data_IF_969525796973
#
_entry.id   IF_969525796973
#
_cell.length_a   1.000
_cell.length_b   1.000
_cell.length_c   1.000
_cell.angle_alpha   90.00
_cell.angle_beta   90.00
_cell.angle_gamma   90.00
#
_symmetry.space_group_name_H-M   'P 1'
#
loop_
_entity.id
_entity.type
_entity.pdbx_description
1 polymer ?
#
# COMPACT_ATOMS: atom_id res chain seq x y z
N UNK A 1 -10.32 -7.06 12.02
CA UNK A 1 -9.28 -5.66 11.61
C UNK A 1 -9.13 -4.76 12.85
N UNK A 2 -8.18 -4.50 13.35
CA UNK A 2 -8.21 -3.63 14.53
C UNK A 2 -6.96 -2.20 13.20
N UNK A 3 -7.71 -1.27 12.71
CA UNK A 3 -7.11 0.30 11.62
C UNK A 3 -6.89 1.19 13.27
N UNK A 4 -6.30 2.08 12.85
CA UNK A 4 -6.28 3.47 13.57
C UNK A 4 -7.23 3.79 14.01
N UNK A 5 -7.66 4.80 14.92
CA UNK A 5 -9.08 5.30 15.18
C UNK A 5 -9.36 5.92 13.88
N UNK A 6 -8.60 6.94 13.49
CA UNK A 6 -8.52 7.83 12.19
C UNK A 6 -9.04 7.20 10.74
N UNK A 7 -8.97 5.74 10.64
CA UNK A 7 -9.25 4.76 9.80
C UNK A 7 -10.64 4.40 9.88
N UNK A 8 -10.80 3.83 11.27
CA UNK A 8 -12.26 3.19 12.07
C UNK A 8 -13.66 4.57 11.57
N UNK A 9 -12.92 5.91 11.77
CA UNK A 9 -14.07 6.47 11.90
C UNK A 9 -14.49 6.74 10.36
N UNK A 10 -13.42 7.06 9.01
CA UNK A 10 -13.83 6.66 7.88
C UNK A 10 -15.05 5.22 7.56
N UNK A 11 -14.88 4.74 8.32
CA UNK A 11 -15.75 3.10 8.09
C UNK A 11 -17.05 3.62 8.28
N UNK A 12 -17.16 4.40 9.43
CA UNK A 12 -18.50 4.95 9.91
C UNK A 12 -19.29 5.92 9.62
N UNK A 13 -18.42 7.07 8.85
CA UNK A 13 -18.79 8.93 8.63
C UNK A 13 -19.64 8.36 6.98
N UNK A 14 -20.87 8.94 7.16
CA UNK A 14 -21.41 8.99 5.57
C UNK A 14 -20.58 10.18 4.82
N UNK A 15 -20.02 11.14 5.37
CA UNK A 15 -19.22 11.62 4.65
C UNK A 15 -17.49 11.90 4.54
N UNK A 16 -17.36 10.48 4.75
CA UNK A 16 -15.98 10.04 4.69
C UNK A 16 -15.23 10.16 3.52
N UNK A 17 -15.68 9.94 1.93
CA UNK A 17 -15.31 10.42 0.81
C UNK A 17 -14.61 11.85 0.87
N UNK A 18 -15.44 13.13 0.80
CA UNK A 18 -15.58 14.33 1.70
C UNK A 18 -14.19 14.34 2.95
N UNK A 19 -14.51 13.83 4.09
CA UNK A 19 -13.56 14.21 5.26
C UNK A 19 -11.92 13.35 4.58
N UNK A 20 -11.65 12.23 4.08
CA UNK A 20 -10.43 11.81 3.01
C UNK A 20 -9.93 12.85 2.36
N UNK A 21 -11.04 13.40 1.34
CA UNK A 21 -10.08 14.23 0.63
C UNK A 21 -9.86 15.71 0.80
N UNK A 22 -10.07 15.83 2.46
CA UNK A 22 -9.46 17.12 3.01
C UNK A 22 -7.91 16.88 3.47
N UNK A 23 -7.62 15.76 3.36
CA UNK A 23 -6.25 15.58 3.66
C UNK A 23 -5.28 15.95 2.36
N UNK A 24 -5.72 15.96 1.37
CA UNK A 24 -5.35 16.23 0.18
C UNK A 24 -4.25 17.29 0.14
N UNK A 25 -3.81 18.44 1.60
CA UNK A 25 -3.65 19.51 1.84
C UNK A 25 -2.56 18.76 2.56
N UNK A 26 -2.02 17.59 3.25
CA UNK A 26 -1.12 16.68 3.65
C UNK A 26 -0.29 16.72 2.82
N UNK A 27 -0.73 15.99 1.38
CA UNK A 27 0.09 15.44 0.64
C UNK A 27 0.95 16.06 -0.42
N UNK A 28 -0.30 17.87 -0.24
CA UNK A 28 0.31 18.64 -1.43
C UNK A 28 1.88 19.51 -0.95
N UNK A 29 1.98 19.21 0.94
CA UNK A 29 2.77 19.65 1.93
C UNK A 29 4.46 18.67 1.29
N UNK A 30 4.00 17.67 1.69
CA UNK A 30 4.81 16.15 1.57
C UNK A 30 5.71 16.68 0.19
N UNK A 31 4.97 16.67 -1.06
CA UNK A 31 5.23 16.54 -2.38
C UNK A 31 5.82 17.92 -2.49
N UNK A 32 5.19 18.80 -2.68
CA UNK A 32 5.87 20.69 -2.33
C UNK A 32 7.51 20.46 -2.00
N UNK A 33 7.70 19.98 -0.47
CA UNK A 33 8.88 19.34 0.01
C UNK A 33 10.10 18.71 -0.94
N UNK A 34 9.62 17.12 -1.35
CA UNK A 34 10.44 16.46 -2.02
C UNK A 34 10.35 17.10 -3.35
N UNK A 35 10.09 18.23 -4.07
CA UNK A 35 10.24 18.40 -5.02
C UNK A 35 11.13 19.77 -5.33
N UNK A 36 10.99 20.12 -3.79
CA UNK A 36 12.09 21.49 -3.73
C UNK A 36 13.74 21.42 -4.46
N UNK A 37 14.23 21.65 -5.27
CA UNK A 37 15.42 21.78 -5.31
C UNK A 37 16.68 22.59 -4.53
N UNK A 38 16.40 23.71 -4.31
CA UNK A 38 16.18 24.67 -3.44
C UNK A 38 17.09 23.83 -2.05
N UNK A 39 16.20 23.76 -1.18
CA UNK A 39 16.44 22.43 0.10
C UNK A 39 18.05 22.23 0.55
N UNK A 40 18.81 21.80 -0.51
CA UNK A 40 20.09 21.60 -0.63
C UNK A 40 20.08 20.31 0.35
N UNK A 41 19.03 19.55 0.20
CA UNK A 41 18.64 18.68 1.61
C UNK A 41 19.34 16.77 0.91
N UNK A 42 20.12 16.33 1.35
CA UNK A 42 20.77 14.73 0.91
C UNK A 42 19.54 14.00 1.78
N UNK A 43 18.65 13.92 0.86
CA UNK A 43 18.04 12.64 0.87
C UNK A 43 18.36 11.13 0.97
N UNK A 44 17.90 10.32 1.74
CA UNK A 44 18.31 9.37 1.83
C UNK A 44 18.12 8.34 0.62
N UNK A 45 19.57 7.71 0.05
CA UNK A 45 19.08 6.94 -1.03
C UNK A 45 18.97 7.87 -2.14
N UNK A 46 19.37 8.97 -2.03
CA UNK A 46 19.56 10.42 -2.89
C UNK A 46 18.05 10.72 -3.62
N UNK A 47 18.13 11.29 -4.52
CA UNK A 47 17.10 12.63 -4.98
C UNK A 47 16.53 12.06 -6.33
N UNK A 48 16.76 10.64 -6.83
CA UNK A 48 16.44 10.11 -7.90
C UNK A 48 15.28 9.74 -8.11
N UNK A 49 14.32 10.14 -8.92
CA UNK A 49 12.79 9.10 -9.12
C UNK A 49 12.47 8.14 -9.98
N UNK A 50 13.28 7.28 -9.03
CA UNK A 50 13.68 5.62 -9.60
C UNK A 50 12.46 4.84 -8.56
N UNK A 51 11.48 5.57 -7.31
CA UNK A 51 10.53 4.78 -6.71
C UNK A 51 9.17 4.94 -6.72
N UNK A 52 8.73 3.85 -6.20
CA UNK A 52 7.11 3.73 -6.23
C UNK A 52 6.83 3.29 -4.85
N UNK A 53 5.42 3.12 -4.76
CA UNK A 53 5.21 2.01 -3.43
C UNK A 53 4.02 1.23 -4.12
N UNK A 54 4.01 0.21 -3.57
CA UNK A 54 2.92 -1.36 -3.92
C UNK A 54 2.04 -1.71 -2.76
N UNK A 55 0.87 -2.14 -3.23
CA UNK A 55 0.21 -2.87 -2.22
C UNK A 55 -0.04 -4.32 -2.64
N UNK A 56 0.45 -5.34 -1.87
CA UNK A 56 -0.22 -6.86 -2.30
C UNK A 56 -1.54 -6.98 -1.37
N UNK A 57 -2.20 -7.29 -2.38
CA UNK A 57 -3.64 -7.58 -2.30
C UNK A 57 -4.13 -9.10 -2.13
N UNK A 58 -4.66 -9.56 -1.38
CA UNK A 58 -5.84 -10.98 -1.68
C UNK A 58 -7.13 -11.06 -2.56
N UNK A 59 -6.60 -11.52 -3.47
CA UNK A 59 -8.28 -11.53 -4.03
C UNK A 59 -9.36 -12.55 -3.40
N UNK A 60 -9.22 -13.06 -2.84
CA UNK A 60 -9.92 -14.08 -2.25
C UNK A 60 -10.68 -13.44 -0.77
N UNK A 61 -10.27 -11.86 -0.84
CA UNK A 61 -11.12 -10.54 -0.16
C UNK A 61 -11.73 -10.01 -1.46
N UNK A 62 -10.70 -9.18 -2.29
CA UNK A 62 -11.98 -8.31 -3.25
C UNK A 62 -12.86 -9.24 -4.23
N UNK A 63 -12.63 -10.30 -4.45
CA UNK A 63 -13.26 -11.28 -5.20
C UNK A 63 -13.65 -10.24 -7.06
N UNK A 64 -12.78 -9.98 -6.65
CA UNK A 64 -12.81 -8.66 -8.10
C UNK A 64 -13.88 -7.33 -7.96
N UNK A 65 -13.17 -6.79 -7.22
CA UNK A 65 -14.10 -5.58 -6.55
C UNK A 65 -14.14 -4.18 -7.47
N UNK A 66 -12.98 -4.24 -8.65
CA UNK A 66 -13.32 -3.11 -9.59
C UNK A 66 -14.50 -3.63 -10.48
N UNK A 67 -14.61 -4.86 -10.74
CA UNK A 67 -15.79 -5.29 -11.52
C UNK A 67 -17.05 -5.24 -10.71
N UNK A 68 -17.14 -5.27 -9.68
CA UNK A 68 -18.70 -5.08 -8.75
C UNK A 68 -19.05 -4.01 -8.11
N UNK A 69 -17.89 -3.12 -8.20
CA UNK A 69 -17.55 -2.08 -7.24
C UNK A 69 -19.24 -0.83 -7.67
N UNK A 70 -19.36 -0.88 -9.12
CA UNK A 70 -20.92 -0.11 -9.24
C UNK A 70 -21.85 -0.45 -8.45
N UNK A 71 -21.84 -1.63 -7.88
CA UNK A 71 -23.45 -2.66 -7.01
C UNK A 71 -23.16 -2.27 -5.89
N UNK A 72 -21.91 -1.76 -5.20
CA UNK A 72 -22.01 -2.51 -4.08
C UNK A 72 -22.01 -0.59 -3.18
N UNK A 73 -22.51 -0.33 -2.15
CA UNK A 73 -22.43 0.42 -1.22
C UNK A 73 -21.11 1.00 -1.10
N UNK A 74 -20.62 2.65 -1.35
CA UNK A 74 -19.47 2.79 -1.36
C UNK A 74 -18.80 2.34 -0.04
N UNK A 75 -18.74 2.66 1.36
CA UNK A 75 -18.28 2.48 2.23
C UNK A 75 -18.40 0.61 2.48
N UNK A 76 -18.83 -0.34 1.76
CA UNK A 76 -18.17 -1.60 1.44
C UNK A 76 -17.13 -2.09 0.42
N UNK A 77 -17.51 -1.05 -0.59
CA UNK A 77 -16.27 -0.95 -1.44
C UNK A 77 -14.96 -0.48 -0.65
N UNK A 78 -14.86 0.55 0.01
CA UNK A 78 -13.57 0.99 0.98
C UNK A 78 -13.23 -0.15 1.90
N UNK A 79 -14.30 -0.64 2.86
CA UNK A 79 -13.93 -1.64 3.43
C UNK A 79 -13.28 -2.68 2.95
N UNK A 80 -13.89 -3.40 1.95
CA UNK A 80 -13.24 -4.63 0.92
C UNK A 80 -11.61 -4.34 1.08
N UNK A 81 -11.74 -3.07 0.15
CA UNK A 81 -10.07 -2.57 -0.39
C UNK A 81 -9.34 -3.17 0.76
N UNK A 82 -9.85 -1.70 1.66
CA UNK A 82 -8.88 -2.19 3.31
C UNK A 82 -8.13 -3.54 3.55
N UNK A 83 -9.57 -4.27 3.53
CA UNK A 83 -9.75 -5.43 4.05
C UNK A 83 -8.53 -6.56 3.37
N UNK A 84 -8.45 -6.13 2.12
CA UNK A 84 -7.40 -7.01 1.00
C UNK A 84 -6.18 -6.99 1.30
N UNK A 85 -5.86 -5.69 1.17
CA UNK A 85 -4.33 -5.26 1.57
C UNK A 85 -3.65 -6.20 2.78
N UNK A 86 -2.83 -7.04 2.86
CA UNK A 86 -2.15 -7.82 3.15
C UNK A 86 -0.59 -7.18 2.99
N UNK A 87 0.40 -6.49 2.89
CA UNK A 87 1.42 -5.67 2.71
C UNK A 87 1.38 -4.46 1.80
N UNK A 88 2.36 -3.60 2.36
CA UNK A 88 2.48 -2.27 2.23
C UNK A 88 4.17 -2.08 1.69
N UNK A 89 4.65 -1.73 0.62
CA UNK A 89 6.04 -1.59 0.46
C UNK A 89 6.41 -0.65 -0.44
N UNK A 90 7.75 -0.31 -0.19
CA UNK A 90 8.21 0.84 -1.55
C UNK A 90 9.45 -0.29 -2.61
N UNK A 91 9.66 0.37 -3.60
CA UNK A 91 9.38 -0.64 -4.50
C UNK A 91 10.37 0.55 -5.49
N UNK A 92 11.68 -0.29 -6.16
CA UNK A 92 12.89 0.24 -7.43
C UNK A 92 12.75 -1.07 -8.30
N UNK A 93 11.90 -0.45 -9.24
CA UNK A 93 12.37 -2.27 -10.35
C UNK A 93 11.59 -3.54 -9.97
N UNK A 94 12.21 -3.87 -9.94
CA UNK A 94 11.42 -5.67 -9.95
C UNK A 94 11.32 -5.84 -8.24
N UNK A 95 11.35 -5.24 -7.44
CA UNK A 95 10.92 -5.11 -6.41
C UNK A 95 9.54 -5.99 -5.55
N UNK A 96 8.92 -5.29 -6.58
CA UNK A 96 7.95 -6.04 -5.83
C UNK A 96 7.46 -7.55 -6.12
N UNK A 97 8.14 -7.78 -7.29
CA UNK A 97 8.75 -9.16 -7.89
C UNK A 97 9.05 -10.14 -6.91
N UNK A 98 10.21 -9.67 -6.03
CA UNK A 98 11.11 -10.48 -4.82
C UNK A 98 10.32 -10.86 -4.16
N UNK A 99 9.02 -10.86 -3.47
CA UNK A 99 8.43 -11.56 -2.54
C UNK A 99 7.79 -12.83 -3.59
N UNK A 100 7.18 -12.30 -4.71
CA UNK A 100 6.36 -13.95 -5.89
C UNK A 100 7.69 -14.34 -6.07
N UNK A 101 8.93 -13.82 -6.33
CA UNK A 101 9.97 -15.20 -6.93
C UNK A 101 10.48 -15.87 -5.54
N UNK A 102 10.28 -15.62 -3.71
CA UNK A 102 10.77 -15.99 -3.45
C UNK A 102 9.50 -17.14 -2.55
N UNK A 103 8.39 -16.83 -3.15
CA UNK A 103 7.19 -17.80 -3.12
C UNK A 103 7.52 -19.02 -3.64
N UNK A 104 7.43 -18.46 -5.49
CA UNK A 104 7.81 -19.65 -6.52
C UNK A 104 8.59 -20.76 -6.21
N UNK A 105 10.06 -20.01 -5.52
CA UNK A 105 11.47 -20.84 -5.10
C UNK A 105 10.41 -21.95 -3.91
N UNK A 106 9.74 -21.09 -3.16
CA UNK A 106 9.58 -21.96 -1.77
C UNK A 106 8.69 -23.12 -1.86
N UNK A 107 8.09 -23.03 -2.91
CA UNK A 107 6.93 -23.58 -3.42
C UNK A 107 7.48 -25.04 -4.99
N UNK A 108 8.81 -24.63 -5.28
CA UNK A 108 9.52 -25.10 -5.93
C UNK A 108 10.52 -25.84 -4.91
N UNK A 109 10.37 -26.38 -3.63
CA UNK A 109 10.91 -27.22 -2.91
C UNK A 109 12.39 -26.42 -2.38
N UNK A 110 12.46 -25.09 -2.19
CA UNK A 110 13.34 -24.20 -1.85
C UNK A 110 13.13 -24.59 -0.16
N UNK A 111 14.92 -24.71 0.60
CA UNK A 111 14.68 -25.07 1.88
C UNK A 111 14.51 -23.94 2.48
N UNK A 112 14.51 -22.38 1.81
CA UNK A 112 14.44 -21.22 2.83
C UNK A 112 12.97 -21.13 3.40
N UNK A 113 13.65 -20.12 4.70
CA UNK A 113 12.66 -20.17 5.75
C UNK A 113 11.58 -19.01 4.74
N UNK A 114 10.01 -19.34 4.96
CA UNK A 114 8.61 -18.61 4.54
C UNK A 114 8.59 -17.79 5.86
N UNK A 115 8.91 -16.41 5.41
CA UNK A 115 8.08 -15.60 6.23
C UNK A 115 6.89 -14.90 5.82
N UNK A 116 6.43 -13.95 7.22
CA UNK A 116 4.46 -13.99 7.18
C UNK A 116 4.32 -13.55 5.51
N UNK A 117 4.75 -12.52 4.82
CA UNK A 117 4.24 -12.58 3.65
C UNK A 117 4.61 -13.60 2.59
N UNK A 118 5.84 -14.42 2.47
CA UNK A 118 5.71 -15.34 1.63
C UNK A 118 4.86 -16.36 1.78
N UNK A 119 4.32 -16.83 2.99
CA UNK A 119 3.20 -17.82 3.55
C UNK A 119 2.21 -17.39 3.25
N UNK A 120 1.72 -16.01 3.08
CA UNK A 120 0.48 -15.37 2.31
C UNK A 120 0.37 -15.55 1.47
N UNK A 121 1.01 -15.04 0.86
CA UNK A 121 1.36 -15.41 -0.80
C UNK A 121 1.14 -16.72 -1.40
N UNK A 122 1.71 -17.69 -1.32
CA UNK A 122 1.97 -19.24 -1.10
C UNK A 122 0.43 -19.69 -0.23
N UNK A 123 -0.59 -19.40 0.37
CA UNK A 123 -1.95 -19.18 1.05
C UNK A 123 -2.40 -18.98 -0.25
N UNK A 124 -2.65 -17.84 -0.98
CA UNK A 124 -3.47 -17.29 -2.10
C UNK A 124 -3.22 -18.87 -3.21
N UNK A 125 -1.94 -18.14 -3.35
CA UNK A 125 -2.09 -19.89 -4.60
C UNK A 125 -2.17 -20.86 -4.60
N UNK A 126 -2.22 -21.23 -3.18
CA UNK A 126 -2.89 -22.78 -2.91
C UNK A 126 -4.66 -22.95 -3.07
N UNK A 127 -5.02 -21.75 -2.94
CA UNK A 127 -6.53 -21.71 -3.16
C UNK A 127 -7.21 -21.39 -4.42
N UNK A 128 -6.07 -21.18 -5.57
CA UNK A 128 -6.19 -21.49 -7.19
C UNK A 128 -6.18 -19.96 -7.54
N UNK A 129 -6.13 -18.62 -6.57
CA UNK A 129 -6.18 -17.60 -6.94
C UNK A 129 -4.53 -17.19 -7.33
N UNK A 130 -4.21 -16.01 -7.92
CA UNK A 130 -3.06 -15.07 -7.64
C UNK A 130 -3.00 -13.96 -7.20
N UNK A 131 -1.92 -13.41 -6.49
CA UNK A 131 -1.93 -12.21 -5.95
C UNK A 131 -1.92 -11.01 -6.36
N UNK A 132 -2.60 -9.86 -6.27
CA UNK A 132 -2.70 -8.68 -6.81
C UNK A 132 -1.76 -7.57 -6.34
N UNK A 133 -0.75 -7.33 -7.44
CA UNK A 133 0.38 -6.47 -7.29
C UNK A 133 0.27 -4.81 -7.64
N UNK A 134 -0.67 -4.25 -6.91
CA UNK A 134 -1.23 -2.56 -7.57
C UNK A 134 0.18 -1.89 -7.03
N UNK A 135 0.86 -1.50 -8.23
CA UNK A 135 1.30 -0.67 -8.36
C UNK A 135 1.16 0.89 -8.16
N UNK A 136 1.90 1.71 -6.59
CA UNK A 136 1.23 3.58 -7.13
C UNK A 136 2.32 4.55 -6.23
N UNK A 137 1.93 5.68 -7.45
CA UNK A 137 2.72 6.87 -6.94
C UNK A 137 4.25 6.53 -7.40
N UNK A 138 4.64 6.31 -8.53
CA UNK A 138 5.62 6.19 -9.73
C UNK A 138 6.34 7.42 -9.93
N UNK A 139 7.67 7.38 -9.92
CA UNK A 139 8.50 8.54 -10.30
C UNK A 139 8.72 9.29 -8.93
N UNK A 140 8.61 9.17 -7.80
CA UNK A 140 9.33 9.77 -6.69
C UNK A 140 10.49 8.99 -6.44
N UNK A 141 11.22 9.86 -5.74
CA UNK A 141 12.60 10.14 -4.72
C UNK A 141 12.13 8.99 -3.87
N UNK A 142 13.55 8.35 -3.25
CA UNK A 142 12.94 7.12 -1.83
C UNK A 142 12.64 7.79 -1.02
N UNK A 143 13.07 9.29 -0.44
CA UNK A 143 12.68 9.51 0.71
C UNK A 143 10.76 9.69 0.56
N UNK A 144 10.56 10.20 -0.31
CA UNK A 144 8.97 10.05 -0.19
C UNK A 144 8.13 8.82 -0.38
N UNK A 145 8.92 7.63 -0.93
CA UNK A 145 8.03 6.56 -1.06
C UNK A 145 8.84 5.79 0.36
N UNK A 146 9.25 6.30 1.08
CA UNK A 146 9.75 5.61 2.58
C UNK A 146 8.57 6.65 3.65
N UNK A 147 8.08 7.93 3.29
CA UNK A 147 7.20 8.52 4.10
C UNK A 147 5.79 7.86 3.30
N UNK A 148 5.46 7.79 2.25
CA UNK A 148 4.43 7.06 1.82
C UNK A 148 3.83 6.14 2.19
N UNK A 149 5.07 4.93 2.47
CA UNK A 149 4.61 3.75 2.97
C UNK A 149 4.68 3.77 4.76
N UNK A 150 5.49 4.19 5.20
CA UNK A 150 4.78 4.92 6.97
C UNK A 150 3.43 5.20 7.04
N UNK A 151 2.71 6.21 6.21
CA UNK A 151 1.82 6.57 6.43
C UNK A 151 0.84 5.66 6.46
N UNK A 152 0.46 4.74 5.40
CA UNK A 152 0.02 3.59 5.15
C UNK A 152 -0.23 2.61 5.77
N UNK A 153 1.05 2.38 6.41
CA UNK A 153 1.13 1.34 7.45
C UNK A 153 1.03 1.53 8.78
N UNK A 154 0.69 3.47 9.12
CA UNK A 154 0.34 3.79 10.52
C UNK A 154 -1.24 3.66 10.18
N UNK A 155 -1.92 4.05 9.35
CA UNK A 155 -3.09 3.90 8.90
C UNK A 155 -3.89 2.49 9.07
N UNK A 156 -3.35 1.50 9.02
CA UNK A 156 -3.63 0.05 8.61
C UNK A 156 -3.82 -0.65 10.18
N UNK A 157 -2.57 -0.28 10.28
CA UNK A 157 -1.76 -0.93 11.58
C UNK A 157 -1.14 -2.43 11.15
N UNK A 158 -0.06 -1.88 12.09
CA UNK A 158 0.97 -3.53 10.96
C UNK A 158 0.13 -5.02 11.78
N UNK A 159 -0.89 -5.13 12.72
CA UNK A 159 -1.58 -6.50 13.05
C UNK A 159 -2.39 -7.00 12.09
N UNK A 160 -2.32 -6.02 11.03
CA UNK A 160 -3.28 -6.51 10.05
C UNK A 160 -2.05 -6.56 8.57
N UNK A 161 -1.26 -6.58 8.57
CA UNK A 161 -0.39 -6.43 7.80
C UNK A 161 0.90 -7.73 7.81
N UNK A 162 1.03 -8.43 6.77
CA UNK A 162 2.78 -8.98 6.96
C UNK A 162 3.87 -8.26 7.13
N UNK A 163 3.78 -7.20 6.91
CA UNK A 163 4.77 -6.12 7.33
C UNK A 163 5.50 -6.33 8.75
N UNK A 164 7.07 -6.50 8.21
CA UNK A 164 7.50 -6.95 10.08
C UNK A 164 8.27 -6.08 10.92
N UNK A 165 8.26 -4.70 10.30
CA UNK A 165 8.69 -3.11 11.00
C UNK A 165 7.20 -2.10 10.51
N UNK A 166 7.29 -1.18 11.12
CA UNK A 166 6.79 0.24 10.82
C UNK A 166 7.45 0.96 9.61
N UNK A 167 7.19 1.78 8.89
CA UNK A 167 7.83 2.81 8.00
C UNK A 167 8.54 3.81 8.77
N UNK A 168 9.72 4.98 8.04
CA UNK A 168 10.26 6.03 8.51
C UNK A 168 9.75 7.18 7.36
N UNK A 169 9.59 8.04 8.61
CA UNK A 169 9.38 9.75 7.78
C UNK A 169 10.60 10.40 7.98
N UNK A 170 10.11 11.01 6.65
CA UNK A 170 11.00 12.05 5.74
C UNK A 170 10.68 13.18 5.41
N UNK A 171 11.20 14.17 5.71
CA UNK A 171 11.15 15.64 5.25
C UNK A 171 9.89 16.29 6.39
N UNK A 172 8.96 17.38 6.20
CA UNK A 172 7.97 17.69 7.26
C UNK A 172 7.21 16.34 8.09
N UNK A 173 6.88 15.66 7.38
CA UNK A 173 6.33 14.89 7.80
C UNK A 173 6.59 13.89 8.90
N UNK A 174 8.29 13.90 9.03
CA UNK A 174 8.68 13.67 10.19
C UNK A 174 8.18 14.34 11.62
N UNK A 175 8.18 15.39 11.56
CA UNK A 175 7.80 16.28 12.77
C UNK A 175 6.36 16.14 12.81
N UNK A 176 5.68 15.71 12.20
CA UNK A 176 4.12 15.73 12.28
C UNK A 176 3.84 14.80 13.63
N UNK A 177 2.95 15.16 13.84
CA UNK A 177 1.61 14.60 15.27
C UNK A 177 1.47 12.61 14.24
N UNK A 178 1.02 12.02 15.61
CA UNK A 178 0.31 10.50 14.91
C UNK A 178 -0.87 10.64 14.01
N UNK A 179 -1.94 11.52 14.69
CA UNK A 179 -3.00 11.98 13.81
C UNK A 179 -2.26 12.35 12.21
N UNK A 180 -1.84 13.91 11.78
CA UNK A 180 -1.37 13.67 10.75
C UNK A 180 -1.03 12.72 9.73
N UNK A 181 -0.04 12.02 10.52
CA UNK A 181 0.79 10.93 9.79
C UNK A 181 -0.24 10.05 9.41
N UNK A 182 -1.31 9.20 10.07
CA UNK A 182 -2.51 8.70 9.82
C UNK A 182 -3.31 9.24 8.78
N UNK A 183 -4.03 10.69 9.18
CA UNK A 183 -4.44 10.87 7.74
C UNK A 183 -4.08 11.17 6.34
N UNK A 184 -2.98 11.40 6.42
CA UNK A 184 -1.99 11.06 5.32
C UNK A 184 -1.86 9.51 4.38
N UNK A 185 -1.66 8.73 5.66
CA UNK A 185 -1.85 7.34 5.01
C UNK A 185 -3.66 7.03 4.54
N UNK A 186 -4.05 7.15 5.17
CA UNK A 186 -5.75 7.09 4.66
C UNK A 186 -6.14 7.94 3.61
N UNK A 187 -5.36 9.04 3.50
CA UNK A 187 -5.38 9.72 2.14
C UNK A 187 -4.59 8.56 0.59
N UNK A 188 -3.77 7.80 1.16
CA UNK A 188 -3.02 7.33 -0.13
C UNK A 188 -3.77 6.26 -0.25
N UNK A 189 -4.61 5.53 0.62
CA UNK A 189 -5.13 4.36 1.12
C UNK A 189 -5.78 4.71 -0.32
N UNK A 190 -6.89 6.26 0.30
CA UNK A 190 -8.30 5.99 -1.04
C UNK A 190 -7.38 6.02 -2.35
N UNK A 191 -6.90 6.61 -2.72
CA UNK A 191 -5.87 7.61 -4.22
C UNK A 191 -5.75 5.91 -4.75
N UNK A 192 -5.01 4.96 -3.85
CA UNK A 192 -4.85 3.75 -4.16
C UNK A 192 -5.79 2.87 -5.03
N UNK A 193 -6.89 2.80 -3.88
CA UNK A 193 -8.28 2.09 -4.01
C UNK A 193 -8.86 3.05 -5.49
N UNK A 194 -9.01 4.12 -5.68
CA UNK A 194 -9.25 4.47 -6.91
C UNK A 194 -8.48 4.25 -7.83
N UNK A 195 -7.06 4.09 -8.13
CA UNK A 195 -6.48 3.34 -9.32
C UNK A 195 -6.48 2.20 -9.48
N UNK A 196 -6.97 1.09 -8.25
CA UNK A 196 -7.22 -0.28 -8.52
C UNK A 196 -8.42 -0.45 -8.76
N UNK A 197 -9.21 0.42 -8.84
CA UNK A 197 -10.71 0.44 -9.31
C UNK A 197 -10.78 0.79 -10.79
N UNK A 198 -10.03 1.56 -11.25
CA UNK A 198 -9.58 1.89 -12.90
C UNK A 198 -9.19 0.72 -13.36
N UNK A 199 -8.13 0.50 -12.50
CA UNK A 199 -6.91 -0.24 -13.24
C UNK A 199 -7.34 -1.41 -13.54
N UNK A 200 -7.91 -2.29 -12.94
CA UNK A 200 -8.80 -3.52 -12.83
C UNK A 200 -8.01 -4.30 -12.08
N UNK A 201 -8.73 -5.75 -11.99
CA UNK A 201 -8.00 -6.73 -10.88
C UNK A 201 -6.94 -7.67 -11.52
N UNK A 202 -5.50 -7.69 -11.99
CA UNK A 202 -4.68 -8.40 -12.44
C UNK A 202 -3.97 -9.71 -11.18
N UNK A 203 -4.47 -10.70 -11.47
CA UNK A 203 -3.59 -11.57 -10.15
C UNK A 203 -2.45 -12.26 -11.02
N UNK A 204 -1.52 -12.32 -10.14
CA UNK A 204 0.00 -12.87 -10.66
C UNK A 204 0.22 -14.46 -9.77
N UNK A 205 -0.71 -15.45 -10.54
CA UNK A 205 -0.57 -16.72 -10.25
C UNK A 205 1.11 -17.11 -10.23
N UNK A 206 0.95 -18.62 -9.84
CA UNK A 206 2.64 -19.40 -9.68
C UNK A 206 3.09 -19.53 -11.51
N UNK A 207 2.17 -19.12 -12.25
CA UNK A 207 2.68 -19.57 -13.37
C UNK A 207 3.06 -18.10 -14.51
N UNK A 208 3.02 -17.29 -13.71
CA UNK A 208 3.20 -15.37 -13.99
C UNK A 208 4.79 -15.83 -13.50
N UNK A 209 4.62 -16.46 -12.87
CA UNK A 209 6.44 -16.00 -12.04
C UNK A 209 7.78 -16.61 -13.08
N UNK A 210 8.55 -15.84 -13.52
CA UNK A 210 9.71 -16.47 -14.21
C UNK A 210 10.95 -17.21 -13.49
#
# INVERSE_FOLDING_TARGET
MKYSCELEQTLRSLAWQTEILSYRHLEQTVVGQFSDPALGRRWRQGIQRTSFTYLLLDPGVTCNLPERSAKLPQPQVWATFLASIFYVGKGKRARPFAHLYQAASVRGGATTKADKKVKRILKIWNCGLGVVCLHVFQNIIPAEAFTREAAMLDALGLANLCNTRGGEYYGVAATWSARQKKQLGIYFLYRAMMVFLNEGERQLRPADIP
#
